data_IF_000837649862
#
_entry.id   IF_000837649862
#
_cell.length_a   1.000
_cell.length_b   1.000
_cell.length_c   1.000
_cell.angle_alpha   90.00
_cell.angle_beta   90.00
_cell.angle_gamma   90.00
#
_symmetry.space_group_name_H-M   'P 1'
#
loop_
_entity.id
_entity.type
_entity.pdbx_description
1 polymer ?
#
# COMPACT_ATOMS: atom_id res chain seq x y z
N UNK A 1 -3.59 -18.57 5.30
CA UNK A 1 -3.12 -18.04 4.17
C UNK A 1 -3.84 -16.45 4.20
N UNK A 2 -5.00 -16.34 4.36
CA UNK A 2 -5.40 -14.91 3.94
C UNK A 2 -4.51 -13.84 4.37
N UNK A 3 -3.49 -13.45 5.31
CA UNK A 3 -2.67 -12.97 6.28
C UNK A 3 -2.01 -12.25 5.04
N UNK A 4 -1.01 -13.56 3.81
CA UNK A 4 -0.78 -13.14 3.04
C UNK A 4 -1.22 -12.07 1.98
N UNK A 5 -2.76 -11.63 1.52
CA UNK A 5 -3.42 -11.03 1.04
C UNK A 5 -3.52 -9.50 1.61
N UNK A 6 -3.40 -9.74 2.53
CA UNK A 6 -3.55 -8.57 3.80
C UNK A 6 -2.05 -7.29 3.57
N UNK A 7 -1.13 -8.50 3.52
CA UNK A 7 0.38 -7.98 3.23
C UNK A 7 0.57 -6.99 2.57
N UNK A 8 -0.10 -7.42 0.96
CA UNK A 8 -0.19 -7.05 -0.46
C UNK A 8 -0.84 -5.33 0.14
N UNK A 9 -1.89 -5.59 0.49
CA UNK A 9 -2.73 -4.07 0.80
C UNK A 9 -1.83 -3.07 2.06
N UNK A 10 -1.31 -3.66 2.96
CA UNK A 10 -0.25 -2.88 4.33
C UNK A 10 0.51 -2.31 3.38
N UNK A 11 1.37 -3.14 2.71
CA UNK A 11 2.87 -2.77 2.18
C UNK A 11 2.35 -1.32 1.06
N UNK A 12 1.31 -1.74 0.19
CA UNK A 12 0.97 -0.80 -1.10
C UNK A 12 0.67 0.72 -0.22
N UNK A 13 -0.18 0.44 1.25
CA UNK A 13 -0.51 1.44 2.10
C UNK A 13 1.42 2.09 1.96
N UNK A 14 1.96 1.55 2.47
CA UNK A 14 3.62 1.95 2.98
C UNK A 14 3.88 2.40 2.01
N UNK A 15 4.05 1.99 0.47
CA UNK A 15 5.08 2.39 -0.66
C UNK A 15 4.20 4.10 -0.75
N UNK A 16 2.69 4.19 -0.37
CA UNK A 16 2.38 5.55 -0.58
C UNK A 16 2.76 6.20 0.60
N UNK A 17 3.13 5.75 2.30
CA UNK A 17 3.03 6.54 3.15
C UNK A 17 4.59 7.35 3.37
N UNK A 18 5.52 6.16 3.09
CA UNK A 18 6.64 6.80 3.14
C UNK A 18 7.25 8.33 2.41
N UNK A 19 6.63 8.11 0.79
CA UNK A 19 7.17 9.04 0.19
C UNK A 19 6.09 10.62 0.18
N UNK A 20 4.78 10.59 0.73
CA UNK A 20 4.43 11.08 0.89
C UNK A 20 4.65 12.26 2.33
N UNK A 21 5.16 11.69 3.27
CA UNK A 21 6.15 11.74 4.21
C UNK A 21 7.29 12.38 4.13
N UNK A 22 8.27 12.38 3.01
CA UNK A 22 9.25 12.21 2.73
C UNK A 22 9.22 13.90 2.30
N UNK A 23 8.13 14.02 1.85
CA UNK A 23 8.08 15.52 0.62
C UNK A 23 7.57 16.41 2.25
N UNK A 24 7.28 16.13 2.79
CA UNK A 24 7.09 16.91 4.67
C UNK A 24 8.45 17.49 5.41
N UNK A 25 9.25 16.23 5.12
CA UNK A 25 10.52 15.70 6.20
C UNK A 25 11.74 17.05 5.74
N UNK A 26 11.67 18.02 7.34
CA UNK A 26 12.95 18.84 7.06
C UNK A 26 13.74 18.41 8.14
N UNK A 27 13.89 17.73 8.67
CA UNK A 27 14.76 17.24 9.39
C UNK A 27 15.80 15.63 8.78
N UNK A 28 17.12 16.19 7.94
CA UNK A 28 17.86 15.11 7.36
C UNK A 28 17.95 13.86 7.86
N UNK A 29 17.51 13.27 9.04
CA UNK A 29 18.13 12.08 9.71
C UNK A 29 16.35 11.86 9.21
N UNK A 30 14.81 12.59 9.85
CA UNK A 30 14.08 11.50 9.55
C UNK A 30 13.81 11.72 7.82
N UNK A 31 14.26 12.39 7.18
CA UNK A 31 13.92 11.87 5.80
C UNK A 31 14.85 10.91 4.83
N UNK A 32 16.14 10.62 5.70
CA UNK A 32 16.79 9.35 5.45
C UNK A 32 16.29 8.25 6.21
N UNK A 33 15.77 8.50 7.30
CA UNK A 33 14.47 7.16 7.53
C UNK A 33 13.49 6.94 6.85
N UNK A 34 12.72 7.58 6.52
CA UNK A 34 11.88 7.76 5.63
C UNK A 34 12.15 7.39 4.08
N UNK A 35 12.93 7.44 3.55
CA UNK A 35 13.88 7.54 2.29
C UNK A 35 14.23 5.80 2.47
N UNK A 36 14.57 5.62 3.07
CA UNK A 36 15.24 4.10 3.54
C UNK A 36 14.07 2.72 3.73
N UNK A 37 13.39 3.35 4.48
CA UNK A 37 12.09 2.37 5.23
C UNK A 37 10.81 2.37 3.73
N UNK A 38 10.95 3.74 3.31
CA UNK A 38 9.87 3.66 2.38
C UNK A 38 10.62 2.79 0.46
N UNK A 39 12.06 2.93 0.92
CA UNK A 39 12.22 1.96 -0.25
C UNK A 39 12.35 0.06 -0.52
N UNK A 40 12.19 -0.41 1.10
CA UNK A 40 11.76 -1.57 1.21
C UNK A 40 10.32 -1.88 1.30
N UNK A 41 9.56 -0.86 1.76
CA UNK A 41 8.16 -1.10 1.53
C UNK A 41 7.93 -1.56 0.28
N UNK A 42 8.22 -0.68 -0.94
CA UNK A 42 8.25 -0.69 -2.54
C UNK A 42 8.43 -2.48 -2.76
N UNK A 43 9.35 -2.37 -2.47
CA UNK A 43 10.24 -4.17 -2.72
C UNK A 43 9.10 -4.75 -1.60
N UNK A 44 8.91 -4.90 -0.64
CA UNK A 44 7.84 -5.79 -0.15
C UNK A 44 6.73 -6.12 -0.83
N UNK A 45 5.82 -4.69 -1.17
CA UNK A 45 4.93 -4.70 -2.16
C UNK A 45 4.87 -5.40 -3.01
N UNK A 46 5.85 -5.34 -3.83
CA UNK A 46 6.32 -6.03 -5.15
C UNK A 46 6.39 -7.67 -4.83
N UNK A 47 6.83 -7.93 -4.21
CA UNK A 47 6.93 -9.42 -3.44
C UNK A 47 6.02 -9.87 -2.81
N UNK A 48 4.56 -9.12 -2.47
CA UNK A 48 3.81 -9.86 -2.14
C UNK A 48 2.42 -9.64 -3.25
N UNK A 49 2.99 -8.69 -3.75
CA UNK A 49 1.87 -8.83 -4.96
C UNK A 49 2.30 -10.20 -5.81
N UNK A 50 3.32 -9.97 -6.37
CA UNK A 50 3.94 -11.56 -7.13
C UNK A 50 3.61 -12.66 -6.07
N UNK A 51 3.70 -12.93 -4.77
CA UNK A 51 3.58 -14.17 -4.94
C UNK A 51 1.99 -14.34 -4.18
N UNK A 52 1.38 -13.43 -3.85
CA UNK A 52 0.03 -13.39 -3.54
C UNK A 52 -0.88 -13.46 -4.89
N UNK A 53 -0.16 -12.91 -6.40
CA UNK A 53 -0.91 -13.46 -7.50
C UNK A 53 -0.57 -14.49 -8.14
N UNK A 54 0.37 -14.90 -7.91
CA UNK A 54 0.87 -16.45 -8.19
C UNK A 54 -0.42 -17.49 -7.61
N UNK A 55 -0.08 -17.23 -6.46
CA UNK A 55 -1.51 -18.24 -5.76
C UNK A 55 -2.78 -18.33 -6.26
N UNK A 56 -3.13 -17.06 -7.20
CA UNK A 56 -4.33 -17.04 -7.88
C UNK A 56 -4.09 -16.92 -9.22
N UNK A 57 -2.85 -17.18 -9.52
CA UNK A 57 -2.93 -17.73 -11.42
C UNK A 57 -3.26 -18.65 -11.78
N UNK A 58 -3.08 -19.15 -12.68
CA UNK A 58 -3.11 -20.16 -13.35
C UNK A 58 -1.51 -21.06 -13.30
N UNK A 59 -1.64 -22.44 -13.02
CA UNK A 59 -2.09 -23.05 -12.99
C UNK A 59 -3.17 -23.84 -11.41
N UNK A 60 -3.10 -22.54 -10.58
CA UNK A 60 -2.97 -23.16 -9.45
C UNK A 60 -4.51 -22.39 -8.98
N UNK A 61 -4.95 -21.26 -9.60
CA UNK A 61 -6.19 -20.37 -9.50
C UNK A 61 -7.82 -21.65 -9.46
N UNK A 62 -8.24 -20.72 -8.89
CA UNK A 62 -9.86 -21.69 -8.42
C UNK A 62 -9.91 -22.65 -7.58
N UNK A 63 -9.05 -22.77 -6.76
CA UNK A 63 -9.01 -23.37 -5.38
C UNK A 63 -9.96 -23.19 -4.62
N UNK A 64 -10.72 -24.36 -4.40
CA UNK A 64 -12.14 -24.41 -3.13
C UNK A 64 -11.34 -25.05 -2.16
N UNK A 65 -11.28 -24.91 -0.62
CA UNK A 65 -11.10 -25.43 0.51
C UNK A 65 -12.40 -26.25 0.40
N UNK A 66 -11.96 -27.63 0.83
CA UNK A 66 -13.54 -28.55 0.42
C UNK A 66 -13.73 -28.81 2.05
N UNK A 67 -13.51 -28.27 3.02
CA UNK A 67 -13.68 -28.33 4.25
C UNK A 67 -14.66 -26.86 4.47
N UNK A 68 -13.90 -25.92 4.52
CA UNK A 68 -14.33 -24.35 4.75
C UNK A 68 -15.18 -23.85 3.88
N UNK A 69 -15.07 -24.62 2.36
CA UNK A 69 -15.87 -23.39 1.29
C UNK A 69 -15.07 -22.12 1.24
N UNK A 70 -13.79 -22.29 1.73
CA UNK A 70 -13.21 -20.77 1.24
C UNK A 70 -12.78 -20.90 -0.51
N UNK A 71 -12.97 -19.82 -1.25
CA UNK A 71 -12.82 -20.08 -2.18
C UNK A 71 -11.15 -18.70 -3.29
N UNK A 72 -10.61 -19.22 -3.84
CA UNK A 72 -9.26 -17.94 -3.92
C UNK A 72 -10.17 -18.58 -5.75
N UNK A 73 -10.33 -17.56 -6.59
CA UNK A 73 -10.49 -17.02 -7.47
C UNK A 73 -9.51 -17.03 -8.82
N UNK A 74 -9.56 -17.07 -9.78
CA UNK A 74 -8.81 -17.10 -10.73
C UNK A 74 -9.08 -15.62 -11.70
N UNK A 75 -7.78 -14.45 -10.47
CA UNK A 75 -8.29 -13.27 -11.09
C UNK A 75 -7.94 -12.83 -12.15
N UNK A 76 -6.85 -14.06 -13.04
CA UNK A 76 -6.49 -13.55 -14.78
C UNK A 76 -7.30 -13.57 -15.80
N UNK A 77 -9.04 -14.12 -15.17
CA UNK A 77 -9.99 -14.32 -15.46
C UNK A 77 -11.53 -13.13 -15.54
N UNK A 78 -11.54 -12.41 -17.13
CA UNK A 78 -10.69 -12.18 -18.11
C UNK A 78 -9.06 -11.85 -18.05
N UNK A 79 -8.04 -12.29 -19.07
CA UNK A 79 -6.86 -11.70 -18.70
C UNK A 79 -6.85 -10.82 -19.63
N UNK A 80 -6.44 -9.48 -18.69
CA UNK A 80 -6.47 -8.42 -19.10
C UNK A 80 -4.90 -7.63 -18.10
N UNK A 81 -4.12 -7.16 -19.13
CA UNK A 81 -3.12 -6.42 -18.23
C UNK A 81 -3.10 -5.50 -16.96
N UNK A 82 -4.69 -5.28 -16.91
CA UNK A 82 -4.77 -3.95 -15.83
C UNK A 82 -5.31 -5.67 -14.57
N UNK A 83 -5.64 -6.39 -15.28
CA UNK A 83 -6.12 -7.40 -14.16
C UNK A 83 -5.14 -8.35 -13.79
N UNK A 84 -3.83 -8.50 -14.38
CA UNK A 84 -2.54 -9.66 -14.38
C UNK A 84 -1.96 -9.85 -13.03
N UNK A 85 -2.38 -10.61 -12.04
CA UNK A 85 -2.02 -10.69 -10.70
C UNK A 85 -0.32 -10.58 -10.06
N UNK A 86 0.69 -10.63 -11.01
CA UNK A 86 2.01 -10.96 -10.82
C UNK A 86 2.92 -9.81 -11.25
N UNK A 87 2.31 -8.40 -11.54
CA UNK A 87 3.09 -7.57 -12.57
C UNK A 87 3.39 -6.55 -11.12
N UNK A 88 4.70 -6.69 -11.02
CA UNK A 88 5.84 -5.86 -9.93
C UNK A 88 5.58 -4.80 -10.25
N UNK A 89 5.43 -4.04 -11.67
CA UNK A 89 6.03 -2.70 -11.83
C UNK A 89 4.62 -2.22 -11.73
N UNK A 90 4.27 -0.53 -11.62
CA UNK A 90 3.56 0.56 -11.75
C UNK A 90 3.19 0.26 -13.16
N UNK A 91 1.92 0.13 -13.88
CA UNK A 91 1.41 0.15 -15.13
C UNK A 91 1.43 1.87 -14.85
N UNK A 92 2.12 2.60 -16.06
CA UNK A 92 2.03 3.89 -16.84
C UNK A 92 0.81 4.51 -16.39
N UNK A 93 0.79 5.67 -15.55
CA UNK A 93 0.01 7.00 -15.55
C UNK A 93 -0.05 8.12 -16.10
N UNK A 94 -1.31 9.03 -15.78
CA UNK A 94 -0.83 9.90 -16.06
C UNK A 94 -0.43 10.58 -14.01
N UNK A 95 0.58 11.61 -14.69
CA UNK A 95 1.18 11.48 -13.15
C UNK A 95 0.92 13.32 -12.68
N UNK A 96 2.02 14.17 -12.82
CA UNK A 96 1.98 15.74 -12.90
C UNK A 96 0.85 16.96 -13.57
N UNK A 97 0.95 15.72 -15.12
CA UNK A 97 0.36 16.92 -16.02
C UNK A 97 -0.29 16.07 -17.33
N UNK A 98 -1.19 16.23 -17.99
CA UNK A 98 -1.83 15.29 -18.81
C UNK A 98 -1.01 15.76 -20.55
N UNK A 99 -0.06 16.99 -20.25
CA UNK A 99 0.69 17.15 -21.43
C UNK A 99 1.93 16.52 -21.28
N UNK A 100 2.83 15.56 -20.10
CA UNK A 100 4.10 15.05 -20.34
C UNK A 100 3.10 13.27 -20.07
N UNK A 101 4.45 12.30 -20.79
CA UNK A 101 4.01 11.42 -21.18
C UNK A 101 3.80 10.32 -19.63
N UNK A 102 3.03 9.36 -19.82
CA UNK A 102 2.53 8.27 -18.75
C UNK A 102 3.65 8.08 -18.49
N UNK A 103 3.77 8.20 -16.91
CA UNK A 103 5.10 7.54 -15.88
C UNK A 103 4.67 6.37 -15.45
N UNK A 104 5.46 5.34 -15.31
CA UNK A 104 5.42 4.31 -14.41
C UNK A 104 5.93 5.12 -12.76
N UNK A 105 5.25 5.52 -11.57
CA UNK A 105 5.33 5.60 -10.54
C UNK A 105 5.08 5.30 -9.21
N UNK A 106 4.94 5.56 -7.60
CA UNK A 106 4.24 5.13 -6.73
C UNK A 106 3.41 6.29 -6.80
N UNK A 107 1.75 5.74 -5.96
CA UNK A 107 0.75 6.87 -6.17
C UNK A 107 -0.15 5.73 -5.09
N UNK A 108 -0.78 6.32 -4.24
CA UNK A 108 -1.14 8.02 -4.30
C UNK A 108 0.37 8.79 -3.40
N UNK A 109 1.06 9.80 -3.55
CA UNK A 109 1.64 10.56 -3.40
C UNK A 109 1.33 11.95 -2.29
N UNK A 110 -0.10 11.75 -2.42
CA UNK A 110 -0.54 13.43 -1.61
C UNK A 110 -1.00 13.02 -0.49
N UNK A 111 -0.82 13.88 0.65
CA UNK A 111 -1.35 14.27 2.24
C UNK A 111 -2.92 13.06 2.07
N UNK A 112 -3.68 13.34 1.47
CA UNK A 112 -5.17 13.14 1.50
C UNK A 112 -5.64 11.52 1.28
N UNK A 113 -4.77 11.29 0.96
CA UNK A 113 -4.94 9.49 0.45
C UNK A 113 -3.49 8.69 0.72
N UNK A 114 -2.18 9.33 1.10
CA UNK A 114 -1.65 8.51 1.41
C UNK A 114 -0.46 9.11 2.21
N UNK A 115 -1.27 10.09 3.16
CA UNK A 115 -0.90 10.66 4.37
C UNK A 115 -0.83 9.82 5.75
N UNK A 116 -0.35 9.78 6.67
CA UNK A 116 -0.12 9.25 8.29
C UNK A 116 -1.57 9.26 8.59
N UNK A 117 -2.50 10.39 7.98
CA UNK A 117 -4.49 10.09 8.86
C UNK A 117 -5.07 9.12 7.91
N UNK A 118 -4.78 9.26 6.41
CA UNK A 118 -5.48 8.00 5.37
C UNK A 118 -5.19 6.51 5.95
N UNK A 119 -3.46 6.74 6.35
CA UNK A 119 -2.68 5.19 7.02
C UNK A 119 -3.70 4.58 8.27
N UNK A 120 -3.66 5.63 8.79
CA UNK A 120 -4.42 4.93 10.00
C UNK A 120 -5.96 4.88 9.89
N UNK A 121 -6.60 5.57 9.22
CA UNK A 121 -8.02 5.31 8.69
C UNK A 121 -8.35 4.02 8.11
N UNK A 122 -7.20 3.45 7.13
CA UNK A 122 -7.46 2.11 6.42
C UNK A 122 -7.33 0.76 7.06
N UNK A 123 -5.78 1.38 8.35
CA UNK A 123 -5.60 -0.04 8.86
C UNK A 123 -6.79 0.05 10.16
N UNK A 124 -7.47 1.06 10.40
CA UNK A 124 -8.47 0.99 11.43
C UNK A 124 -10.10 0.59 10.50
N UNK A 125 -9.91 0.44 9.50
CA UNK A 125 -11.45 0.10 8.51
C UNK A 125 -10.91 -1.40 7.78
N UNK A 126 -9.42 -1.54 7.93
CA UNK A 126 -9.45 -3.10 7.56
C UNK A 126 -9.25 -3.87 9.00
N UNK A 127 -10.09 -3.28 9.86
CA UNK A 127 -9.75 -3.96 11.10
C UNK A 127 -8.53 -4.42 11.56
N UNK A 128 -7.68 -3.98 11.44
CA UNK A 128 -5.94 -4.77 12.28
C UNK A 128 -5.77 -4.54 13.46
N UNK A 129 -6.48 -3.23 14.04
CA UNK A 129 -6.41 -2.86 15.63
C UNK A 129 -7.61 -2.96 16.42
N UNK A 130 -8.38 -4.43 15.03
CA UNK A 130 -9.66 -5.30 16.46
C UNK A 130 -8.88 -5.51 17.70
N UNK A 131 -9.48 -5.33 18.79
CA UNK A 131 -9.05 -5.65 19.84
C UNK A 131 -7.60 -4.76 20.63
N UNK A 132 -7.30 -3.66 20.54
CA UNK A 132 -6.47 -2.72 20.83
C UNK A 132 -7.60 -1.39 22.02
N UNK A 133 -7.07 -0.95 22.47
CA UNK A 133 -7.57 0.10 23.36
C UNK A 133 -8.07 1.22 22.89
N UNK A 134 -9.33 2.10 23.25
CA UNK A 134 -9.27 3.24 22.60
C UNK A 134 -8.63 4.42 22.36
N UNK A 135 -7.31 4.57 23.72
CA UNK A 135 -6.14 5.21 23.69
C UNK A 135 -5.13 4.97 23.11
N UNK A 136 -4.84 3.73 22.45
CA UNK A 136 -3.87 3.50 21.33
C UNK A 136 -4.56 4.09 20.16
N UNK A 137 -5.80 4.02 19.63
CA UNK A 137 -6.69 4.44 18.38
C UNK A 137 -6.20 6.14 18.68
N UNK A 138 -6.44 6.53 19.50
CA UNK A 138 -6.28 7.95 19.84
C UNK A 138 -5.33 8.74 19.92
N UNK A 139 -4.12 7.73 20.12
CA UNK A 139 -2.80 8.14 20.14
C UNK A 139 -2.32 7.89 18.39
N UNK A 140 -2.25 7.16 17.86
CA UNK A 140 -1.89 6.79 16.99
C UNK A 140 -2.40 7.87 15.69
N UNK A 141 -3.63 8.00 16.06
CA UNK A 141 -4.34 9.35 15.21
C UNK A 141 -3.88 10.76 15.43
N UNK A 142 -3.40 11.06 16.79
CA UNK A 142 -2.89 12.46 17.29
C UNK A 142 -1.28 12.33 16.75
N UNK A 143 -0.76 11.25 16.49
CA UNK A 143 0.33 11.24 15.89
C UNK A 143 0.18 11.50 14.00
N UNK A 144 -0.58 10.66 13.53
CA UNK A 144 -0.67 10.89 12.32
C UNK A 144 -1.26 12.53 12.04
N UNK A 145 -2.38 12.93 12.82
CA UNK A 145 -2.28 14.42 12.49
C UNK A 145 -1.28 15.73 12.46
N UNK A 146 -0.38 15.07 13.80
CA UNK A 146 0.53 15.87 13.72
C UNK A 146 2.07 15.33 12.92
N UNK A 147 2.25 14.38 12.29
CA UNK A 147 2.60 13.96 11.09
C UNK A 147 2.37 14.66 9.08
N UNK A 148 0.88 14.79 9.39
CA UNK A 148 0.69 15.21 8.10
C UNK A 148 0.43 16.83 8.35
N UNK A 149 0.31 17.23 9.20
CA UNK A 149 0.00 19.13 9.81
C UNK A 149 1.69 19.57 9.12
N UNK A 150 2.75 18.93 9.12
CA UNK A 150 4.19 19.54 8.87
C UNK A 150 3.90 20.23 7.52
N UNK A 151 4.67 21.30 7.85
CA UNK A 151 4.89 22.07 6.11
C UNK A 151 6.13 22.38 5.85
N UNK A 152 6.88 21.72 4.83
CA UNK A 152 8.46 22.30 4.14
C UNK A 152 8.33 23.55 4.27
N UNK A 153 9.16 24.26 4.99
CA UNK A 153 9.64 25.27 4.74
C UNK A 153 10.32 25.60 3.43
N UNK A 154 10.14 26.73 3.21
CA UNK A 154 10.95 27.08 1.49
C UNK A 154 11.85 27.88 1.66
#
# INVERSE_FOLDING_TARGET
NTAGFHFAFIEQGGASLYPTLAFKATDPTVLRILVSIGGVEIDHFGLWHDKGGNAVSQPLAGVVDPVTGLTFPDLNNPATELTQTNKILPEPCNFISKSLPRCSVIRPTSTQNGGAVATVKAFTDDGLFIGQSAAFLQLSMQLAITADSVQRGF
#
